data_IF_225128800014
#
_entry.id   IF_225128800014
#
_cell.length_a   1.000
_cell.length_b   1.000
_cell.length_c   1.000
_cell.angle_alpha   90.00
_cell.angle_beta   90.00
_cell.angle_gamma   90.00
#
_symmetry.space_group_name_H-M   'P 1'
#
loop_
_entity.id
_entity.type
_entity.pdbx_description
1 polymer ?
#
# COMPACT_ATOMS: atom_id res chain seq x y z
N UNK A 1 7.45 15.04 26.12
CA UNK A 1 5.80 15.01 25.53
C UNK A 1 5.38 15.86 27.26
N UNK A 2 4.41 16.91 26.91
CA UNK A 2 3.76 17.23 27.70
C UNK A 2 2.45 16.61 27.61
N UNK A 3 2.05 15.54 28.41
CA UNK A 3 0.89 14.43 28.69
C UNK A 3 -0.92 15.08 28.52
N UNK A 4 -0.63 15.70 27.65
CA UNK A 4 -2.29 16.36 28.11
C UNK A 4 -2.76 16.26 26.67
N UNK A 5 -4.23 16.16 26.63
CA UNK A 5 -5.06 16.22 25.83
C UNK A 5 -5.29 17.52 24.76
N UNK A 6 -4.85 17.06 23.66
CA UNK A 6 -5.09 18.48 22.43
C UNK A 6 -6.16 18.23 21.31
N UNK A 7 -6.81 19.11 20.91
CA UNK A 7 -7.71 18.89 19.34
C UNK A 7 -6.66 18.78 18.24
N UNK A 8 -7.05 18.15 17.24
CA UNK A 8 -6.27 17.44 16.30
C UNK A 8 -6.84 17.94 14.90
N UNK A 9 -6.96 18.43 13.61
CA UNK A 9 -7.70 18.73 12.64
C UNK A 9 -7.63 18.10 11.22
N UNK A 10 -8.26 16.78 10.86
CA UNK A 10 -8.00 16.42 9.80
C UNK A 10 -8.69 17.24 8.67
N UNK A 11 -8.74 17.27 7.35
CA UNK A 11 -9.23 17.84 6.18
C UNK A 11 -9.43 17.28 5.14
N UNK A 12 -10.81 16.93 5.16
CA UNK A 12 -11.32 15.99 3.81
C UNK A 12 -11.81 17.13 2.88
N UNK A 13 -11.02 17.05 1.67
CA UNK A 13 -11.85 16.77 0.54
C UNK A 13 -12.41 15.96 -0.18
N UNK A 14 -13.76 16.04 -1.12
CA UNK A 14 -14.70 15.08 -1.70
C UNK A 14 -15.05 15.63 -2.76
N UNK A 15 -14.13 14.79 -4.11
CA UNK A 15 -15.55 15.07 -5.37
C UNK A 15 -16.37 14.05 -5.33
N UNK A 16 -17.69 14.25 -6.01
CA UNK A 16 -18.48 13.13 -5.46
C UNK A 16 -18.69 12.18 -7.02
N UNK A 17 -18.82 11.04 -7.23
CA UNK A 17 -18.58 10.08 -8.35
C UNK A 17 -19.97 10.31 -8.92
N UNK A 18 -20.09 10.29 -9.91
CA UNK A 18 -21.42 10.17 -10.83
C UNK A 18 -21.59 9.35 -11.00
N UNK A 19 -21.69 8.24 -11.09
CA UNK A 19 -21.80 6.49 -11.41
C UNK A 19 -21.99 5.61 -9.82
N UNK A 20 -20.94 5.81 -9.50
CA UNK A 20 -20.57 4.85 -8.22
C UNK A 20 -19.93 5.84 -7.05
N UNK A 21 -21.27 6.79 -6.56
CA UNK A 21 -21.00 7.59 -5.65
C UNK A 21 -20.45 7.14 -3.87
N UNK A 22 -21.14 6.00 -4.10
CA UNK A 22 -20.68 4.90 -2.91
C UNK A 22 -19.85 4.30 -3.09
N UNK A 23 -18.59 4.62 -4.21
CA UNK A 23 -17.70 4.03 -3.90
C UNK A 23 -16.27 4.89 -3.77
N UNK A 24 -15.59 4.68 -3.31
CA UNK A 24 -14.35 5.71 -2.28
C UNK A 24 -12.78 5.63 -3.26
N UNK A 25 -12.16 6.28 -3.84
CA UNK A 25 -10.83 5.88 -3.55
C UNK A 25 -10.20 7.21 -3.02
N UNK A 26 -9.20 6.64 -2.16
CA UNK A 26 -8.87 8.00 -0.71
C UNK A 26 -7.28 8.29 -1.21
N UNK A 27 -7.08 9.43 -1.06
CA UNK A 27 -5.96 9.79 -1.20
C UNK A 27 -5.33 10.36 -0.03
N UNK A 28 -4.18 10.45 0.46
CA UNK A 28 -4.09 10.98 1.61
C UNK A 28 -2.61 10.84 1.98
N UNK A 29 -2.26 12.15 2.84
CA UNK A 29 -0.68 12.63 3.20
C UNK A 29 -1.24 13.26 4.96
N UNK A 30 -0.50 12.80 5.48
CA UNK A 30 -0.19 13.69 6.80
C UNK A 30 0.12 15.34 6.68
N UNK A 31 -0.45 16.44 7.57
CA UNK A 31 0.30 17.81 7.61
C UNK A 31 1.16 18.33 8.80
N UNK A 32 1.13 17.54 10.11
CA UNK A 32 1.74 17.71 10.61
C UNK A 32 3.24 17.10 10.84
N UNK A 33 3.87 18.12 11.24
CA UNK A 33 5.47 17.94 11.28
C UNK A 33 5.76 18.14 12.97
N UNK A 34 7.62 17.58 12.93
CA UNK A 34 8.06 18.02 14.37
C UNK A 34 8.69 19.04 14.31
N UNK A 35 9.00 19.76 13.52
CA UNK A 35 9.64 21.44 13.34
C UNK A 35 8.86 22.24 11.82
N UNK A 36 9.77 21.95 10.85
CA UNK A 36 9.54 22.49 9.67
C UNK A 36 8.77 21.44 8.74
N UNK A 37 9.44 20.79 8.28
CA UNK A 37 9.27 19.41 7.69
C UNK A 37 8.74 19.47 6.40
N UNK A 38 9.95 19.98 5.57
CA UNK A 38 9.78 20.16 3.95
C UNK A 38 9.56 19.49 3.22
N UNK A 39 10.36 18.09 3.79
CA UNK A 39 10.42 16.38 3.25
C UNK A 39 9.47 16.03 4.44
N UNK A 40 9.47 15.54 5.36
CA UNK A 40 8.13 15.04 6.28
C UNK A 40 7.26 16.02 6.76
N UNK A 41 6.37 16.02 6.85
CA UNK A 41 5.54 15.63 5.38
C UNK A 41 5.29 16.34 4.33
N UNK A 42 5.74 18.04 4.27
CA UNK A 42 4.99 19.10 3.48
C UNK A 42 5.18 18.62 1.88
N UNK A 43 6.07 18.11 1.23
CA UNK A 43 6.55 17.72 -0.26
C UNK A 43 5.33 16.49 -0.16
N UNK A 44 4.48 15.80 0.56
CA UNK A 44 3.57 15.03 0.07
C UNK A 44 2.22 15.96 0.10
N UNK A 45 2.19 16.93 0.90
CA UNK A 45 1.48 17.83 0.90
C UNK A 45 1.10 18.87 -0.39
N UNK A 46 2.03 19.27 -0.27
CA UNK A 46 2.57 19.86 -1.61
C UNK A 46 1.95 19.33 -2.69
N UNK A 47 2.17 18.14 -3.01
CA UNK A 47 1.92 16.94 -4.02
C UNK A 47 0.07 16.89 -3.99
N UNK A 48 -0.34 16.73 -3.36
CA UNK A 48 -1.23 16.12 -2.58
C UNK A 48 -2.39 17.59 -3.26
N UNK A 49 -2.00 18.76 -2.83
CA UNK A 49 -2.09 20.12 -2.94
C UNK A 49 -2.84 20.35 -4.79
N UNK A 50 -1.42 20.16 -5.34
CA UNK A 50 -1.22 20.04 -7.10
C UNK A 50 -2.21 18.94 -7.39
N UNK A 51 -2.22 17.75 -6.96
CA UNK A 51 -3.46 17.20 -7.57
C UNK A 51 -4.97 17.64 -7.10
N UNK A 52 -5.11 18.05 -6.24
CA UNK A 52 -6.66 18.88 -5.84
C UNK A 52 -6.61 20.02 -6.72
N UNK A 53 -5.65 20.63 -7.33
CA UNK A 53 -5.67 22.07 -7.92
C UNK A 53 -6.20 21.07 -9.39
N UNK A 54 -5.65 20.59 -10.12
CA UNK A 54 -5.45 19.78 -11.07
C UNK A 54 -7.32 18.85 -11.67
N UNK A 55 -7.11 17.81 -9.93
CA UNK A 55 -8.90 17.96 -9.96
C UNK A 55 -9.80 19.10 -10.23
N UNK A 56 -9.26 20.22 -9.66
CA UNK A 56 -10.28 21.34 -9.37
C UNK A 56 -10.40 21.45 -10.70
N UNK A 57 -9.66 21.77 -11.40
CA UNK A 57 -9.93 22.41 -12.98
C UNK A 57 -10.62 21.09 -13.76
N UNK A 58 -10.14 20.15 -13.96
CA UNK A 58 -10.90 18.88 -14.16
C UNK A 58 -12.69 19.53 -14.33
N UNK A 59 -12.69 19.20 -12.72
CA UNK A 59 -14.33 19.33 -12.45
C UNK A 59 -14.78 20.97 -12.96
N UNK A 60 -14.26 22.10 -13.68
CA UNK A 60 -14.70 23.46 -14.32
C UNK A 60 -14.86 23.01 -15.55
N UNK A 61 -14.36 22.15 -16.37
CA UNK A 61 -14.62 21.18 -17.62
C UNK A 61 -16.20 20.50 -17.77
N UNK A 62 -16.79 20.75 -16.77
CA UNK A 62 -17.70 19.74 -16.82
C UNK A 62 -17.27 18.01 -16.63
N UNK A 63 -16.27 17.63 -16.30
CA UNK A 63 -15.97 16.51 -15.81
C UNK A 63 -15.91 16.26 -14.62
N UNK A 64 -16.77 14.94 -14.19
CA UNK A 64 -17.19 14.14 -13.29
C UNK A 64 -16.46 12.44 -13.04
N UNK A 65 -15.81 12.07 -12.06
CA UNK A 65 -14.74 10.93 -11.77
C UNK A 65 -16.28 9.96 -11.85
N UNK A 66 -16.14 8.26 -12.34
CA UNK A 66 -17.13 7.48 -11.93
C UNK A 66 -17.44 7.05 -10.58
N UNK A 67 -16.68 7.41 -9.82
CA UNK A 67 -16.29 7.18 -8.22
C UNK A 67 -15.66 8.33 -7.58
N UNK A 68 -16.29 8.35 -6.12
CA UNK A 68 -15.80 9.38 -5.49
C UNK A 68 -14.35 9.01 -5.05
N UNK A 69 -14.52 10.50 -5.17
CA UNK A 69 -12.52 11.13 -5.03
C UNK A 69 -12.18 11.67 -3.72
N UNK A 70 -11.82 11.24 -2.53
CA UNK A 70 -11.35 11.35 -1.38
C UNK A 70 -10.19 11.72 -1.10
N UNK A 71 -10.06 13.47 -0.73
CA UNK A 71 -8.31 13.85 -0.58
C UNK A 71 -8.57 13.87 1.23
N UNK A 72 -7.95 13.21 1.75
CA UNK A 72 -7.80 13.16 3.11
C UNK A 72 -6.21 13.88 3.28
N UNK A 73 -5.83 14.91 4.68
CA UNK A 73 -4.99 15.60 4.68
C UNK A 73 -4.84 15.14 6.48
N UNK A 74 -4.43 14.55 7.38
CA UNK A 74 -3.99 13.93 8.32
C UNK A 74 -3.82 14.68 9.05
N UNK A 75 -3.56 15.05 10.50
CA UNK A 75 -2.93 15.51 11.64
C UNK A 75 -2.49 14.29 12.48
N UNK A 76 -1.67 14.82 13.61
CA UNK A 76 -1.33 13.94 14.40
C UNK A 76 -0.61 12.89 14.08
N UNK A 77 0.07 12.60 13.41
CA UNK A 77 0.38 11.13 12.38
C UNK A 77 1.60 11.08 13.33
N UNK A 78 2.65 12.11 13.39
CA UNK A 78 4.15 11.93 13.87
C UNK A 78 3.80 11.58 15.35
N UNK A 79 3.05 11.72 15.94
CA UNK A 79 2.69 10.98 17.33
C UNK A 79 1.98 9.58 17.77
N UNK A 80 1.69 9.18 16.68
CA UNK A 80 1.32 8.07 16.31
C UNK A 80 -0.31 7.70 15.52
N UNK A 81 0.00 8.43 14.03
CA UNK A 81 -1.33 8.29 13.03
C UNK A 81 -2.38 8.67 13.70
N UNK A 82 -2.55 8.88 14.53
CA UNK A 82 -3.76 9.66 15.40
C UNK A 82 -5.20 10.10 14.75
N UNK A 83 -4.77 11.01 13.94
CA UNK A 83 -5.85 11.74 12.83
C UNK A 83 -6.41 10.60 11.87
N UNK A 84 -5.63 9.86 11.02
CA UNK A 84 -6.27 9.03 10.32
C UNK A 84 -6.97 7.94 10.85
N UNK A 85 -6.00 7.06 11.93
CA UNK A 85 -6.77 6.21 12.87
C UNK A 85 -7.81 6.49 13.26
N UNK A 86 -7.99 7.88 13.88
CA UNK A 86 -9.32 8.14 14.60
C UNK A 86 -10.32 8.04 13.56
N UNK A 87 -9.89 8.79 12.29
CA UNK A 87 -11.11 9.25 11.11
C UNK A 87 -11.52 7.41 10.46
N UNK A 88 -10.77 6.59 10.83
CA UNK A 88 -10.87 5.12 9.79
C UNK A 88 -11.64 4.79 10.95
N UNK A 89 -11.28 5.04 12.15
CA UNK A 89 -12.16 4.18 13.28
C UNK A 89 -13.69 4.62 13.08
N UNK A 90 -14.09 5.69 13.60
CA UNK A 90 -15.32 6.71 12.99
C UNK A 90 -15.89 6.69 11.81
N UNK A 91 -15.32 6.20 10.97
CA UNK A 91 -15.74 6.02 9.57
C UNK A 91 -15.77 4.06 8.76
N UNK A 92 -15.44 3.47 10.08
CA UNK A 92 -14.91 2.08 9.64
C UNK A 92 -16.40 1.27 9.26
N UNK A 93 -17.22 1.32 9.55
CA UNK A 93 -18.81 0.57 8.77
C UNK A 93 -18.81 1.05 7.26
N UNK A 94 -18.27 2.62 6.77
CA UNK A 94 -18.59 3.04 5.56
C UNK A 94 -17.58 2.55 4.52
N UNK A 95 -16.30 2.88 5.04
CA UNK A 95 -15.23 2.65 4.68
C UNK A 95 -15.06 0.76 4.44
N UNK A 96 -15.54 -0.04 4.92
CA UNK A 96 -15.62 -1.64 5.40
C UNK A 96 -16.86 -1.88 3.77
N UNK A 97 -17.24 -1.06 3.28
CA UNK A 97 -18.31 -1.17 2.30
C UNK A 97 -17.83 0.00 0.95
N UNK A 98 -17.19 0.77 1.13
CA UNK A 98 -17.48 1.69 0.04
C UNK A 98 -15.88 2.02 -0.35
N UNK A 99 -14.82 1.90 0.63
CA UNK A 99 -13.21 2.10 0.02
C UNK A 99 -12.84 1.36 -0.97
N UNK A 100 -12.55 1.54 -2.17
CA UNK A 100 -12.00 1.50 -3.15
C UNK A 100 -10.64 0.57 -2.37
N UNK A 101 -9.92 1.85 -2.28
CA UNK A 101 -8.22 1.94 -2.14
C UNK A 101 -8.09 2.95 -1.39
N UNK A 102 -6.95 2.97 -0.81
CA UNK A 102 -6.14 4.12 0.05
C UNK A 102 -4.65 4.01 -0.78
N UNK A 103 -4.48 5.72 -1.14
CA UNK A 103 -3.40 5.73 -1.78
C UNK A 103 -2.42 6.78 -1.11
N UNK A 104 -1.40 6.31 -0.44
CA UNK A 104 -0.54 7.41 0.44
C UNK A 104 0.53 7.46 -0.19
N UNK A 105 1.05 8.67 -0.13
CA UNK A 105 1.92 9.70 -0.13
C UNK A 105 2.78 10.95 1.05
N UNK A 106 3.26 10.07 1.82
CA UNK A 106 3.67 10.60 3.08
C UNK A 106 5.11 11.84 2.51
N UNK A 107 5.91 11.54 2.21
CA UNK A 107 7.35 12.10 1.73
C UNK A 107 7.68 11.95 0.63
N UNK A 108 8.58 12.74 0.11
CA UNK A 108 9.18 12.39 -1.19
C UNK A 108 10.91 13.53 -0.97
N UNK A 109 11.89 12.85 -1.56
CA UNK A 109 13.21 13.30 -1.48
C UNK A 109 14.25 12.42 -2.81
N UNK A 110 14.79 13.03 -3.22
CA UNK A 110 15.75 12.33 -4.60
C UNK A 110 14.69 12.01 -5.52
N UNK A 111 15.56 11.25 -6.46
CA UNK A 111 15.19 10.29 -7.49
C UNK A 111 14.91 8.82 -7.31
N UNK A 112 15.13 8.19 -6.12
CA UNK A 112 15.04 7.21 -5.89
C UNK A 112 13.96 6.24 -5.99
N UNK A 113 13.10 5.71 -6.42
CA UNK A 113 11.94 5.19 -6.41
C UNK A 113 11.46 3.97 -5.95
N UNK A 114 10.14 4.01 -4.48
CA UNK A 114 9.84 3.06 -3.52
C UNK A 114 8.57 3.13 -3.38
N UNK A 115 8.08 1.78 -3.44
CA UNK A 115 6.56 1.72 -2.74
C UNK A 115 6.42 0.69 -2.19
N UNK A 116 5.45 0.35 -1.45
CA UNK A 116 5.17 -0.59 -0.52
C UNK A 116 3.08 -0.38 -1.34
N UNK A 117 2.94 -1.94 -0.92
CA UNK A 117 1.45 -1.92 -1.64
C UNK A 117 0.85 -3.50 -1.04
N UNK A 118 -0.42 -3.66 -0.82
CA UNK A 118 -1.21 -4.89 -1.07
C UNK A 118 -0.72 -5.84 -2.35
N UNK A 119 -0.24 -6.80 -2.47
CA UNK A 119 -0.21 -7.87 -3.45
C UNK A 119 -1.57 -7.56 -4.96
N UNK A 120 -2.36 -6.98 -4.14
CA UNK A 120 -3.43 -7.01 -5.12
C UNK A 120 -3.40 -5.56 -6.00
N UNK A 121 -3.24 -4.86 -5.69
CA UNK A 121 -2.85 -3.39 -6.54
C UNK A 121 -1.24 -3.09 -6.69
N UNK A 122 -0.54 -4.33 -6.44
CA UNK A 122 1.05 -4.33 -6.60
C UNK A 122 1.15 -4.12 -8.40
N UNK A 123 0.94 -4.93 -9.22
CA UNK A 123 0.23 -4.85 -10.26
C UNK A 123 0.35 -3.80 -10.67
N UNK A 124 -0.64 -3.21 -10.49
CA UNK A 124 -1.28 -1.84 -11.22
C UNK A 124 -0.48 -0.51 -10.58
N UNK A 125 -0.10 -0.25 -9.90
CA UNK A 125 1.30 0.61 -9.32
C UNK A 125 2.33 0.36 -10.55
N UNK A 126 2.85 -0.40 -10.53
CA UNK A 126 3.75 -0.77 -11.83
C UNK A 126 3.33 -0.64 -12.59
N UNK A 127 2.49 -1.11 -13.09
CA UNK A 127 1.35 -0.42 -14.74
C UNK A 127 1.43 0.74 -14.76
N UNK A 128 0.93 1.60 -13.95
CA UNK A 128 0.97 2.99 -14.05
C UNK A 128 1.96 3.52 -14.03
N UNK A 129 3.10 2.97 -13.05
CA UNK A 129 4.33 3.61 -13.60
C UNK A 129 5.03 3.59 -15.12
N UNK A 130 4.92 3.27 -15.13
CA UNK A 130 5.20 2.49 -16.90
C UNK A 130 4.40 3.24 -17.90
N UNK A 131 3.48 4.02 -17.52
CA UNK A 131 2.66 4.94 -18.36
C UNK A 131 3.14 6.04 -18.61
N UNK A 132 4.64 6.64 -17.34
CA UNK A 132 5.17 7.74 -17.04
C UNK A 132 6.36 7.96 -17.80
N UNK A 133 6.93 9.21 -17.96
CA UNK A 133 8.31 9.63 -18.06
C UNK A 133 8.71 9.10 -16.98
N UNK A 134 10.00 8.86 -17.29
CA UNK A 134 11.71 8.76 -16.10
C UNK A 134 11.80 9.81 -15.54
N UNK A 135 11.84 10.33 -14.08
CA UNK A 135 12.14 11.62 -13.77
C UNK A 135 13.05 12.42 -14.32
N UNK A 136 13.38 13.35 -14.44
CA UNK A 136 14.22 13.68 -14.52
C UNK A 136 14.94 14.73 -13.57
N UNK A 137 15.45 14.00 -12.62
CA UNK A 137 15.70 14.54 -11.12
C UNK A 137 16.83 16.23 -11.35
N UNK A 138 16.88 16.91 -10.65
CA UNK A 138 17.26 18.01 -10.95
C UNK A 138 16.34 19.10 -12.32
N UNK A 139 15.27 18.76 -12.96
CA UNK A 139 14.73 19.33 -13.54
C UNK A 139 15.56 19.34 -15.12
N UNK A 140 16.20 18.70 -15.61
CA UNK A 140 17.33 18.45 -17.01
C UNK A 140 16.46 17.58 -17.68
N UNK A 141 15.56 17.67 -17.94
CA UNK A 141 15.34 16.67 -18.85
C UNK A 141 15.85 15.75 -20.42
N UNK A 142 17.09 16.76 -20.13
CA UNK A 142 18.29 16.00 -21.39
C UNK A 142 18.71 15.06 -20.89
N UNK A 143 19.10 15.06 -19.50
CA UNK A 143 19.58 13.63 -18.41
C UNK A 143 18.86 12.34 -18.42
N UNK A 144 18.00 12.22 -18.85
CA UNK A 144 17.14 11.25 -18.84
C UNK A 144 16.22 10.96 -20.81
N UNK A 145 16.59 9.60 -21.07
CA UNK A 145 16.30 9.07 -22.07
C UNK A 145 14.75 9.67 -22.28
N UNK A 146 14.11 10.02 -23.27
CA UNK A 146 12.97 10.34 -23.67
C UNK A 146 12.03 9.46 -23.74
N UNK A 147 12.47 7.99 -24.52
CA UNK A 147 12.13 6.72 -24.52
C UNK A 147 11.77 5.97 -22.97
N UNK A 148 12.22 6.22 -21.75
CA UNK A 148 12.78 5.57 -20.60
C UNK A 148 10.93 5.84 -19.79
N UNK A 149 10.33 5.03 -19.47
CA UNK A 149 9.65 4.93 -18.57
C UNK A 149 9.72 5.25 -16.97
N UNK A 150 9.01 5.71 -15.80
CA UNK A 150 9.74 5.33 -14.37
C UNK A 150 9.38 4.03 -13.92
N UNK A 151 9.22 2.99 -14.53
CA UNK A 151 9.18 1.74 -14.23
C UNK A 151 10.69 1.19 -14.88
N UNK A 152 10.94 1.48 -15.93
CA UNK A 152 12.32 1.07 -16.68
C UNK A 152 13.35 2.01 -15.62
N UNK A 153 13.27 3.00 -14.75
CA UNK A 153 14.08 3.71 -14.53
C UNK A 153 13.90 3.31 -13.00
N UNK A 154 12.58 2.71 -12.62
CA UNK A 154 12.81 1.78 -11.18
C UNK A 154 13.61 0.83 -10.91
N UNK A 155 13.26 0.08 -12.13
CA UNK A 155 13.68 -1.17 -12.31
C UNK A 155 15.26 -0.94 -12.63
N UNK A 156 15.81 -0.32 -13.07
CA UNK A 156 17.38 -0.08 -13.20
C UNK A 156 18.03 0.40 -11.69
N UNK A 157 17.34 0.95 -10.90
CA UNK A 157 17.89 1.69 -9.70
C UNK A 157 17.39 0.37 -8.66
N UNK A 158 16.60 -0.16 -9.03
CA UNK A 158 16.51 -1.30 -8.19
C UNK A 158 17.52 -2.74 -8.29
N UNK A 159 17.70 -2.97 -9.82
CA UNK A 159 18.82 -3.72 -9.87
C UNK A 159 20.00 -3.16 -9.56
N UNK A 160 20.22 -2.30 -9.94
CA UNK A 160 22.09 -1.70 -9.62
C UNK A 160 22.05 -1.54 -7.82
N UNK A 161 21.10 -1.05 -6.75
CA UNK A 161 21.02 -1.08 -5.62
C UNK A 161 21.36 -2.43 -5.15
N UNK A 162 20.61 -3.82 -5.91
CA UNK A 162 21.06 -5.00 -4.95
C UNK A 162 22.29 -5.44 -5.83
N UNK A 163 22.74 -5.11 -6.49
CA UNK A 163 24.43 -5.10 -6.95
C UNK A 163 25.50 -4.42 -6.42
N UNK A 164 24.89 -2.89 -5.98
CA UNK A 164 26.16 -2.50 -4.97
C UNK A 164 26.21 -2.99 -3.66
N UNK A 165 27.68 -2.82 -2.91
CA UNK A 165 28.46 -3.63 -1.65
C UNK A 165 27.12 -2.83 -0.86
N UNK A 166 26.57 -3.67 0.30
CA UNK A 166 25.84 -3.01 1.48
C UNK A 166 24.48 -2.69 0.90
N UNK A 167 24.09 -2.86 -0.20
CA UNK A 167 22.78 -2.54 -0.94
C UNK A 167 21.38 -3.97 -0.58
N UNK A 168 20.71 -3.51 -1.38
CA UNK A 168 18.99 -4.17 -1.48
C UNK A 168 19.45 -5.54 -1.20
N UNK A 169 18.79 -6.50 -0.58
CA UNK A 169 18.83 -7.59 -0.28
C UNK A 169 18.77 -8.53 -1.51
N UNK A 170 18.83 -9.90 -2.39
CA UNK A 170 18.92 -10.48 -2.87
C UNK A 170 17.86 -10.80 -3.53
N UNK A 171 16.58 -11.14 -4.70
CA UNK A 171 15.35 -11.61 -4.94
C UNK A 171 14.52 -12.92 -3.90
N UNK A 172 14.15 -12.85 -3.09
CA UNK A 172 13.82 -14.24 -2.73
C UNK A 172 14.56 -14.97 -1.25
N UNK A 173 15.44 -13.73 -0.95
CA UNK A 173 16.66 -14.38 0.31
C UNK A 173 15.52 -14.08 1.32
N UNK A 174 16.12 -14.51 2.93
CA UNK A 174 15.46 -14.42 3.95
C UNK A 174 15.11 -12.91 4.25
N UNK A 175 16.12 -12.42 4.13
CA UNK A 175 15.74 -10.74 4.18
C UNK A 175 15.22 -9.87 3.41
N UNK A 176 14.93 -10.57 2.11
CA UNK A 176 14.20 -9.57 1.51
C UNK A 176 12.82 -8.90 1.74
N UNK A 177 12.77 -7.72 1.85
CA UNK A 177 10.99 -7.41 2.40
C UNK A 177 10.60 -7.19 0.68
N UNK A 178 10.16 -7.69 -0.30
CA UNK A 178 9.79 -7.04 -1.41
C UNK A 178 9.05 -8.48 -2.28
N UNK A 179 8.15 -7.55 -2.50
CA UNK A 179 6.90 -9.14 -3.19
C UNK A 179 7.23 -9.59 -4.57
N UNK A 180 7.25 -11.07 -4.52
CA UNK A 180 7.22 -11.77 -5.81
C UNK A 180 6.65 -11.24 -6.85
N UNK A 181 6.24 -11.96 -7.76
CA UNK A 181 7.84 -12.30 -8.67
C UNK A 181 8.49 -10.81 -8.96
N UNK A 182 8.09 -9.48 -8.97
CA UNK A 182 9.48 -8.84 -9.78
C UNK A 182 9.63 -7.96 -8.91
N UNK A 183 9.67 -8.40 -7.68
CA UNK A 183 10.74 -7.83 -6.00
C UNK A 183 10.86 -6.14 -6.56
N UNK A 184 9.81 -5.47 -6.74
CA UNK A 184 10.14 -4.14 -7.34
C UNK A 184 9.70 -3.46 -5.92
N UNK A 185 8.31 -4.09 -5.51
CA UNK A 185 7.35 -3.23 -4.30
C UNK A 185 7.69 -4.15 -2.70
N UNK A 186 7.76 -3.43 -1.76
CA UNK A 186 8.01 -3.67 -0.44
C UNK A 186 7.01 -4.04 -0.02
N UNK A 187 7.14 -5.35 0.91
CA UNK A 187 5.67 -5.23 1.86
C UNK A 187 5.29 -4.09 2.48
N UNK A 188 3.85 -4.20 2.74
CA UNK A 188 3.01 -2.88 3.93
C UNK A 188 3.42 -3.14 5.27
N UNK A 189 4.03 -2.74 5.62
CA UNK A 189 4.03 -2.93 7.56
C UNK A 189 3.20 -2.09 8.21
N UNK A 190 4.21 -0.78 8.58
CA UNK A 190 3.62 0.31 9.35
C UNK A 190 3.76 2.15 9.01
N UNK A 191 3.76 2.97 10.07
CA UNK A 191 5.32 3.70 9.37
C UNK A 191 4.47 5.11 9.18
N UNK A 192 3.21 5.01 8.47
CA UNK A 192 2.30 6.26 7.91
C UNK A 192 0.81 5.70 8.08
N UNK A 193 0.08 6.55 7.57
CA UNK A 193 -1.60 6.68 7.83
C UNK A 193 -2.07 5.90 6.76
N UNK A 194 -1.65 4.96 6.14
CA UNK A 194 -2.36 3.63 5.39
C UNK A 194 -2.33 2.50 6.16
N UNK A 195 -1.81 2.56 7.56
CA UNK A 195 -1.41 1.66 8.50
C UNK A 195 -3.07 1.25 9.14
N UNK A 196 -4.07 1.99 9.57
CA UNK A 196 -5.44 1.39 10.13
C UNK A 196 -6.18 1.37 8.67
N UNK A 197 -6.29 1.93 7.76
CA UNK A 197 -6.88 1.35 6.12
C UNK A 197 -6.16 0.12 6.11
N UNK A 198 -5.43 -0.22 5.93
CA UNK A 198 -4.87 -1.45 5.46
C UNK A 198 -4.87 -2.82 6.82
N UNK A 199 -4.32 -2.30 7.38
CA UNK A 199 -4.02 -3.43 8.51
C UNK A 199 -5.45 -3.75 9.48
N UNK A 200 -6.03 -2.10 9.46
CA UNK A 200 -7.27 -2.84 10.43
C UNK A 200 -8.64 -2.87 9.73
N UNK A 201 -8.71 -2.44 8.38
CA UNK A 201 -9.99 -2.44 7.79
C UNK A 201 -9.96 -3.61 6.57
N UNK A 202 -8.83 -3.79 5.96
CA UNK A 202 -8.43 -4.42 4.76
C UNK A 202 -8.72 -3.67 3.91
N UNK A 203 -8.42 -2.55 3.62
CA UNK A 203 -8.82 -1.67 2.64
C UNK A 203 -7.45 -1.86 1.67
N UNK A 204 -7.11 -2.14 0.91
CA UNK A 204 -6.42 -2.12 -0.27
C UNK A 204 -5.95 -0.82 -0.53
N UNK A 205 -4.17 -0.92 0.10
CA UNK A 205 -3.58 0.13 0.25
C UNK A 205 -1.82 0.16 -0.59
N UNK A 206 -1.60 1.38 -0.89
CA UNK A 206 -0.29 1.50 -2.04
C UNK A 206 0.55 2.65 -1.06
N UNK A 207 1.47 2.94 -0.82
CA UNK A 207 2.56 3.91 -0.02
C UNK A 207 3.31 3.69 -1.34
N UNK A 208 3.91 5.52 -1.89
CA UNK A 208 4.39 5.85 -2.77
C UNK A 208 5.65 6.73 -2.36
N UNK A 209 6.67 6.25 -2.35
CA UNK A 209 7.81 7.78 -1.88
C UNK A 209 8.96 8.07 -3.38
N UNK A 210 9.67 9.06 -3.29
CA UNK A 210 10.70 9.20 -3.51
C UNK A 210 12.38 9.27 -2.59
N UNK A 211 12.81 8.63 -2.41
CA UNK A 211 14.32 8.67 -1.69
C UNK A 211 15.56 8.92 -2.29
N UNK A 212 16.24 9.56 -1.42
CA UNK A 212 17.77 9.77 -1.80
C UNK A 212 18.41 8.60 -1.49
N UNK A 213 18.27 7.97 -0.76
CA UNK A 213 18.54 6.56 -0.31
C UNK A 213 17.29 5.64 -0.23
N UNK A 214 17.75 4.29 -0.02
CA UNK A 214 16.34 3.23 0.12
C UNK A 214 16.72 3.22 2.23
N UNK A 215 17.12 4.12 2.52
CA UNK A 215 17.03 4.59 4.26
C UNK A 215 16.57 5.94 4.41
N UNK A 216 16.46 6.26 5.45
CA UNK A 216 15.81 7.09 6.17
C UNK A 216 17.26 8.53 6.06
N UNK A 217 16.74 9.38 5.29
CA UNK A 217 17.41 10.79 4.76
C UNK A 217 18.45 11.33 6.20
N UNK A 218 19.25 12.29 5.70
CA UNK A 218 20.71 12.92 6.94
C UNK A 218 19.27 13.68 7.80
N UNK A 219 18.21 14.21 7.45
CA UNK A 219 17.15 15.32 8.11
C UNK A 219 15.98 14.72 8.87
N UNK A 220 15.71 13.86 8.56
CA UNK A 220 14.69 13.38 9.50
C UNK A 220 14.82 13.64 10.69
N UNK A 221 13.16 14.04 11.18
CA UNK A 221 12.94 14.87 12.38
C UNK A 221 13.69 15.79 12.80
N UNK A 222 14.65 16.57 12.12
CA UNK A 222 15.24 17.56 12.97
C UNK A 222 14.71 19.12 12.11
N UNK A 223 15.64 19.80 12.79
CA UNK A 223 15.09 21.61 12.30
C UNK A 223 15.89 21.44 11.01
N UNK A 224 16.66 20.78 10.36
CA UNK A 224 17.37 20.71 9.04
C UNK A 224 16.56 20.19 7.91
N UNK A 225 15.36 19.73 8.55
CA UNK A 225 14.56 19.44 7.50
C UNK A 225 13.17 20.17 7.57
N UNK A 226 14.05 21.41 5.75
CA UNK A 226 13.68 23.18 5.83
C UNK A 226 13.19 22.86 4.30
N UNK A 227 12.64 24.03 3.87
CA UNK A 227 12.57 23.97 2.49
C UNK A 227 14.08 24.44 2.01
N UNK A 228 15.10 25.15 2.32
CA UNK A 228 16.70 25.42 1.84
C UNK A 228 17.25 23.62 1.42
N UNK A 229 16.82 22.65 2.16
CA UNK A 229 17.56 21.65 2.20
C UNK A 229 16.96 20.84 1.07
N UNK A 230 15.21 20.97 0.83
CA UNK A 230 14.22 20.40 -0.30
C UNK A 230 15.25 21.19 -1.76
N UNK A 231 15.39 22.56 -1.79
CA UNK A 231 15.73 23.48 -3.15
C UNK A 231 17.06 22.80 -3.37
N UNK A 232 17.55 22.58 -2.46
CA UNK A 232 19.52 22.51 -2.57
C UNK A 232 19.88 20.79 -3.10
N UNK A 233 19.12 19.80 -2.17
CA UNK A 233 19.62 18.36 -2.00
C UNK A 233 18.50 17.58 -2.20
N UNK A 234 17.42 17.77 -1.74
CA UNK A 234 16.42 17.12 -2.20
C UNK A 234 15.58 16.54 -3.29
N UNK A 235 15.36 17.93 -3.39
CA UNK A 235 14.39 17.77 -4.95
C UNK A 235 14.64 19.16 -5.86
N UNK A 236 16.26 19.60 -6.31
CA UNK A 236 16.15 21.09 -6.87
C UNK A 236 15.40 21.19 -7.96
N UNK A 237 14.50 21.81 -8.12
CA UNK A 237 13.74 22.04 -9.28
C UNK A 237 12.18 21.79 -9.24
N UNK A 238 12.27 20.63 -8.33
CA UNK A 238 10.63 19.96 -7.87
C UNK A 238 10.32 18.66 -8.94
N UNK A 239 11.25 18.32 -9.77
CA UNK A 239 11.27 17.30 -10.68
C UNK A 239 10.49 16.07 -9.85
N UNK A 240 11.33 15.67 -8.60
CA UNK A 240 10.47 14.72 -8.39
C UNK A 240 9.21 14.77 -7.93
N UNK A 241 8.80 15.68 -7.34
CA UNK A 241 7.47 16.38 -6.54
C UNK A 241 6.60 16.26 -8.00
N UNK A 242 6.90 16.85 -9.19
CA UNK A 242 6.35 17.31 -10.51
C UNK A 242 5.57 15.47 -10.80
N UNK A 243 6.79 14.89 -10.78
CA UNK A 243 6.76 12.89 -11.04
C UNK A 243 5.97 12.32 -10.24
N UNK A 244 5.93 12.62 -8.84
CA UNK A 244 4.58 12.07 -8.30
C UNK A 244 3.56 12.61 -8.18
N UNK A 245 3.30 13.86 -8.30
CA UNK A 245 1.88 14.49 -8.50
C UNK A 245 1.09 13.70 -10.25
N UNK A 246 2.02 13.59 -11.00
CA UNK A 246 1.83 12.42 -11.96
C UNK A 246 1.06 10.96 -11.81
N UNK A 247 2.42 10.56 -11.09
CA UNK A 247 2.02 9.04 -10.90
C UNK A 247 0.53 8.79 -9.93
N UNK A 248 0.34 9.55 -8.73
CA UNK A 248 -0.43 9.48 -7.62
C UNK A 248 -1.30 9.90 -8.30
N UNK A 249 -2.00 10.84 -9.15
CA UNK A 249 -2.58 11.45 -9.95
C UNK A 249 -3.20 10.69 -11.27
N UNK A 250 -2.48 9.77 -11.69
CA UNK A 250 -2.87 8.57 -12.67
C UNK A 250 -3.71 7.67 -11.49
N UNK A 251 -3.03 7.34 -11.14
CA UNK A 251 -3.66 5.79 -10.05
C UNK A 251 -4.39 6.80 -9.58
N UNK A 252 -4.98 7.51 -8.85
CA UNK A 252 -6.43 7.81 -8.44
C UNK A 252 -7.54 8.08 -9.48
N UNK A 253 -6.85 8.60 -10.86
CA UNK A 253 -7.70 8.93 -11.76
C UNK A 253 -8.40 7.53 -12.11
N UNK A 254 -7.23 6.67 -12.52
CA UNK A 254 -7.66 5.26 -13.12
C UNK A 254 -8.38 4.47 -12.05
N UNK A 255 -8.25 4.27 -10.77
CA UNK A 255 -9.36 3.78 -9.90
C UNK A 255 -10.46 4.03 -10.08
N UNK A 256 -10.49 5.88 -10.40
CA UNK A 256 -12.16 5.81 -10.34
C UNK A 256 -12.92 6.09 -10.87
N UNK A 257 -12.17 5.72 -12.00
CA UNK A 257 -12.55 6.10 -13.78
C UNK A 257 -12.71 4.50 -14.60
N UNK A 258 -11.98 3.92 -14.54
CA UNK A 258 -11.92 2.38 -14.98
C UNK A 258 -12.80 1.47 -14.70
N UNK A 259 -13.45 1.58 -15.42
CA UNK A 259 -15.13 0.73 -15.67
C UNK A 259 -14.41 -1.31 -14.54
N UNK A 260 -13.75 -1.81 -15.16
CA UNK A 260 -13.04 -2.62 -14.14
C UNK A 260 -12.20 -2.37 -12.97
N UNK A 261 -12.33 -2.71 -11.87
CA UNK A 261 -10.83 -2.30 -11.12
C UNK A 261 -9.96 -3.49 -11.02
N UNK A 262 -8.36 -2.98 -11.44
CA UNK A 262 -7.11 -3.15 -11.54
C UNK A 262 -7.00 -4.09 -10.83
N UNK A 263 -7.45 -5.17 -9.67
CA UNK A 263 -7.16 -5.13 -9.01
C UNK A 263 -6.28 -6.80 -9.31
N UNK A 264 -5.78 -7.28 -8.92
CA UNK A 264 -4.86 -8.61 -9.22
C UNK A 264 -4.01 -9.43 -8.44
N UNK A 265 -5.18 -10.72 -7.45
CA UNK A 265 -4.95 -11.37 -6.57
C UNK A 265 -3.76 -12.54 -7.17
N UNK A 266 -3.45 -12.87 -8.39
CA UNK A 266 -2.59 -13.98 -8.44
C UNK A 266 -1.39 -13.79 -8.12
N UNK A 267 -0.81 -13.19 -7.43
CA UNK A 267 0.97 -13.22 -6.93
C UNK A 267 0.10 -13.50 -5.36
N UNK A 268 -0.33 -13.55 -4.88
CA UNK A 268 -1.30 -13.85 -3.34
C UNK A 268 -0.54 -15.15 -2.79
N UNK A 269 -0.56 -15.76 -3.58
CA UNK A 269 -0.19 -17.56 -3.25
C UNK A 269 1.04 -17.71 -3.39
N UNK A 270 1.81 -16.97 -4.11
CA UNK A 270 3.38 -17.11 -4.31
C UNK A 270 4.02 -16.03 -3.02
N UNK A 271 3.65 -15.07 -2.71
CA UNK A 271 3.74 -14.32 -1.63
C UNK A 271 3.74 -15.34 -0.44
N UNK A 272 2.34 -15.72 -0.04
CA UNK A 272 1.90 -16.25 0.79
C UNK A 272 2.90 -17.63 0.88
N UNK A 273 2.98 -18.52 0.18
CA UNK A 273 4.35 -19.67 -0.05
C UNK A 273 5.72 -19.37 0.31
N UNK A 274 6.04 -17.89 0.20
CA UNK A 274 7.17 -17.82 0.43
C UNK A 274 7.61 -17.25 1.81
N UNK A 275 6.47 -16.39 2.17
CA UNK A 275 6.48 -16.15 3.95
C UNK A 275 6.01 -17.54 4.12
N UNK A 276 5.86 -18.50 3.89
CA UNK A 276 5.38 -19.34 4.62
C UNK A 276 6.45 -20.38 5.20
N UNK A 277 7.46 -20.56 3.75
CA UNK A 277 8.75 -21.63 3.94
C UNK A 277 9.67 -20.50 5.02
N UNK A 278 9.98 -19.15 5.12
CA UNK A 278 10.55 -18.61 6.13
C UNK A 278 10.03 -18.24 7.40
N UNK A 279 8.47 -18.71 7.68
CA UNK A 279 8.10 -19.21 8.71
C UNK A 279 8.24 -20.88 9.40
N UNK A 280 8.46 -21.70 8.32
CA UNK A 280 8.60 -22.76 9.09
C UNK A 280 10.63 -22.59 9.26
N UNK A 281 11.19 -21.92 8.72
CA UNK A 281 12.50 -22.08 9.04
C UNK A 281 12.84 -21.37 10.22
N UNK A 282 11.77 -20.56 10.87
CA UNK A 282 11.86 -19.91 12.34
C UNK A 282 10.95 -20.74 13.19
N UNK A 283 10.19 -21.75 13.07
CA UNK A 283 10.11 -22.71 13.91
C UNK A 283 10.81 -23.85 13.82
N UNK A 284 11.71 -24.05 13.38
CA UNK A 284 13.23 -24.79 13.14
C UNK A 284 14.08 -24.57 14.11
N UNK A 285 13.83 -23.02 14.17
CA UNK A 285 15.23 -22.13 14.99
C UNK A 285 14.70 -22.19 16.37
N UNK A 286 13.14 -22.01 16.52
CA UNK A 286 12.62 -22.08 17.87
C UNK A 286 12.37 -23.50 18.54
N UNK A 287 12.56 -24.12 17.80
CA UNK A 287 12.41 -25.74 18.13
C UNK A 287 10.88 -26.22 18.12
N UNK A 288 10.05 -25.95 18.04
CA UNK A 288 8.81 -25.89 17.17
C UNK A 288 8.28 -26.94 16.40
N UNK A 289 7.44 -27.74 16.71
CA UNK A 289 7.11 -28.64 15.89
C UNK A 289 5.78 -28.25 15.79
N UNK A 290 5.46 -27.83 14.89
CA UNK A 290 3.94 -26.53 14.36
C UNK A 290 3.63 -26.92 12.54
N UNK A 291 2.44 -27.64 12.57
CA UNK A 291 2.10 -28.27 11.11
C UNK A 291 1.20 -26.96 10.61
N UNK A 292 2.20 -27.25 9.12
CA UNK A 292 1.18 -26.20 8.49
C UNK A 292 0.84 -26.88 6.99
N UNK A 293 0.68 -28.09 6.79
CA UNK A 293 0.02 -29.00 5.65
C UNK A 293 -1.30 -28.44 5.41
N UNK A 294 -1.92 -27.98 5.99
CA UNK A 294 -3.19 -27.57 5.37
C UNK A 294 -3.50 -26.38 5.25
N UNK A 295 -2.29 -25.13 5.76
CA UNK A 295 -1.94 -23.71 5.27
C UNK A 295 -1.65 -23.54 3.87
N UNK A 296 -0.41 -24.76 3.72
CA UNK A 296 0.02 -25.13 2.03
C UNK A 296 -1.54 -25.02 1.33
N UNK A 297 -1.89 -25.96 1.32
CA UNK A 297 -3.10 -26.76 0.84
C UNK A 297 -4.78 -25.31 0.43
N UNK A 298 -4.86 -24.57 1.86
CA UNK A 298 -5.21 -23.36 1.88
C UNK A 298 -4.63 -22.35 0.76
N UNK A 299 -3.40 -21.84 1.09
CA UNK A 299 -2.94 -20.84 -0.07
C UNK A 299 -2.88 -21.33 -1.89
N UNK A 300 -3.09 -22.99 -1.88
CA UNK A 300 -3.23 -23.03 -2.89
C UNK A 300 -4.23 -23.47 -3.65
N UNK A 301 -5.18 -23.56 -2.76
CA UNK A 301 -6.30 -23.14 -3.22
C UNK A 301 -6.88 -21.88 -3.80
N UNK A 302 -6.25 -21.28 -3.00
CA UNK A 302 -6.39 -19.49 -3.09
C UNK A 302 -6.35 -19.36 -4.04
N UNK A 303 -4.41 -19.83 -4.36
CA UNK A 303 -3.93 -19.10 -6.03
C UNK A 303 -4.78 -19.80 -7.22
N UNK A 304 -5.60 -20.77 -7.38
CA UNK A 304 -6.26 -21.47 -8.24
C UNK A 304 -7.41 -20.89 -8.18
N UNK A 305 -8.12 -20.35 -7.26
CA UNK A 305 -9.32 -19.63 -7.27
C UNK A 305 -9.55 -17.96 -7.64
N UNK A 306 -7.95 -17.62 -7.12
CA UNK A 306 -7.44 -16.12 -7.57
C UNK A 306 -7.09 -15.66 -9.27
N UNK A 307 -6.50 -16.93 -9.88
CA UNK A 307 -6.00 -16.94 -11.07
C UNK A 307 -7.33 -17.35 -11.71
N UNK A 308 -8.46 -17.75 -11.71
CA UNK A 308 -9.98 -18.12 -12.01
C UNK A 308 -10.58 -17.11 -12.01
N UNK A 309 -10.33 -15.93 -11.23
CA UNK A 309 -11.68 -15.06 -10.40
C UNK A 309 -10.23 -13.62 -11.46
N UNK A 310 -8.81 -13.89 -12.02
CA UNK A 310 -8.56 -12.66 -12.95
C UNK A 310 -8.43 -12.82 -14.47
N UNK A 311 -9.07 -14.34 -14.77
CA UNK A 311 -9.90 -14.68 -15.75
C UNK A 311 -10.21 -13.67 -16.20
N UNK A 312 -11.43 -13.97 -15.42
CA UNK A 312 -12.93 -13.45 -15.75
C UNK A 312 -12.35 -11.67 -15.43
N UNK A 313 -12.02 -11.26 -15.06
CA UNK A 313 -11.37 -9.58 -14.80
C UNK A 313 -11.16 -9.17 -16.22
N UNK A 314 -10.36 -10.09 -17.17
CA UNK A 314 -9.74 -9.75 -17.87
C UNK A 314 -10.96 -9.86 -19.36
N UNK A 315 -11.92 -11.13 -19.18
CA UNK A 315 -13.23 -11.46 -20.06
C UNK A 315 -13.90 -9.70 -20.21
N UNK A 316 -13.78 -9.69 -18.61
CA UNK A 316 -15.23 -8.12 -18.46
C UNK A 316 -14.30 -7.25 -19.20
N UNK A 317 -12.95 -6.41 -19.34
CA UNK A 317 -12.34 -5.69 -20.04
C UNK A 317 -12.48 -5.65 -21.48
N UNK A 318 -12.50 -7.16 -21.61
CA UNK A 318 -12.69 -7.28 -23.54
C UNK A 318 -14.18 -7.53 -24.16
N UNK A 319 -14.97 -7.63 -23.20
CA UNK A 319 -16.30 -8.24 -23.45
C UNK A 319 -17.52 -6.94 -23.60
N UNK A 320 -18.70 -6.75 -24.56
CA UNK A 320 -19.77 -6.42 -24.25
C UNK A 320 -20.68 -6.77 -22.76
N UNK A 321 -19.99 -7.44 -21.59
CA UNK A 321 -20.62 -8.01 -20.34
C UNK A 321 -20.29 -6.94 -19.33
N UNK A 322 -19.09 -5.73 -20.02
CA UNK A 322 -18.89 -4.48 -19.48
C UNK A 322 -19.74 -2.91 -19.37
N UNK A 323 -20.68 -4.13 -20.24
CA UNK A 323 -21.83 -2.86 -20.57
C UNK A 323 -23.38 -2.78 -19.70
N UNK A 324 -22.90 -4.17 -18.87
CA UNK A 324 -23.97 -4.62 -17.98
C UNK A 324 -23.31 -4.05 -16.78
N UNK A 325 -24.19 -2.80 -16.16
CA UNK A 325 -23.86 -1.93 -15.23
C UNK A 325 -23.98 -3.01 -13.87
N UNK A 326 -24.99 -3.91 -13.83
CA UNK A 326 -25.38 -4.84 -12.98
C UNK A 326 -24.18 -6.00 -12.50
N UNK A 327 -23.72 -6.67 -13.82
CA UNK A 327 -22.61 -7.51 -13.55
C UNK A 327 -21.03 -6.40 -12.93
N UNK A 328 -21.04 -5.54 -13.58
CA UNK A 328 -19.89 -5.22 -13.49
C UNK A 328 -19.52 -4.57 -11.91
N UNK A 329 -20.91 -3.88 -11.44
CA UNK A 329 -20.81 -3.60 -9.80
C UNK A 329 -20.61 -4.37 -8.97
N UNK A 330 -20.91 -5.70 -9.39
CA UNK A 330 -20.99 -6.75 -8.59
C UNK A 330 -19.55 -7.36 -8.63
N UNK A 331 -18.79 -7.31 -9.95
CA UNK A 331 -17.74 -7.64 -9.95
C UNK A 331 -16.53 -6.75 -8.95
N UNK A 332 -17.14 -5.32 -9.38
CA UNK A 332 -15.95 -4.53 -8.43
C UNK A 332 -15.94 -4.49 -7.20
N UNK A 333 -18.05 -4.91 -6.54
CA UNK A 333 -17.76 -5.05 -5.04
C UNK A 333 -16.94 -6.14 -4.56
N UNK A 334 -17.17 -7.08 -5.61
CA UNK A 334 -16.33 -8.65 -5.22
C UNK A 334 -14.77 -8.49 -5.06
N UNK A 335 -14.41 -7.67 -5.77
CA UNK A 335 -12.92 -7.48 -6.01
C UNK A 335 -12.36 -6.22 -4.72
N UNK A 336 -13.05 -5.59 -4.53
CA UNK A 336 -12.60 -4.60 -3.20
C UNK A 336 -12.91 -5.63 -1.73
N UNK A 337 -13.74 -6.11 -2.23
CA UNK A 337 -13.91 -7.18 -0.48
C UNK A 337 -13.00 -8.16 -0.33
N UNK A 338 -12.12 -8.92 -1.46
CA UNK A 338 -11.62 -9.54 -1.29
C UNK A 338 -10.40 -9.36 -0.28
N UNK A 339 -9.72 -8.41 -0.14
CA UNK A 339 -8.64 -8.18 0.84
C UNK A 339 -9.17 -8.32 2.15
N UNK A 340 -10.80 -7.66 2.48
CA UNK A 340 -11.15 -7.63 3.99
C UNK A 340 -11.08 -9.41 4.18
N UNK A 341 -11.69 -10.38 3.57
CA UNK A 341 -11.56 -12.06 3.94
C UNK A 341 -10.59 -12.07 4.37
N UNK A 342 -9.28 -11.32 4.77
CA UNK A 342 -7.96 -12.07 5.21
C UNK A 342 -7.88 -11.05 6.65
N UNK A 343 -8.99 -10.70 7.33
CA UNK A 343 -8.54 -10.25 8.48
C UNK A 343 -9.08 -10.92 9.55
N UNK A 344 -8.48 -11.34 10.58
CA UNK A 344 -9.04 -11.70 11.98
C UNK A 344 -10.42 -10.73 12.66
N UNK A 345 -11.29 -11.36 12.74
CA UNK A 345 -12.24 -10.61 13.91
C UNK A 345 -11.59 -10.52 14.85
N UNK A 346 -10.74 -10.85 15.64
CA UNK A 346 -10.10 -11.18 17.17
C UNK A 346 -8.76 -10.23 17.12
N UNK A 347 -8.30 -10.35 16.41
CA UNK A 347 -6.90 -9.53 16.11
C UNK A 347 -6.04 -10.05 15.63
N UNK A 348 -5.00 -9.51 15.73
CA UNK A 348 -3.40 -10.76 15.93
C UNK A 348 -3.11 -10.71 17.47
N UNK A 349 -2.65 -12.11 17.20
CA UNK A 349 -1.71 -12.35 18.75
C UNK A 349 -1.19 -10.98 19.16
N UNK A 350 -1.84 -10.82 20.37
CA UNK A 350 -0.46 -9.54 21.59
C UNK A 350 -1.11 -8.23 21.25
N UNK A 351 -1.64 -8.04 19.96
CA UNK A 351 -2.22 -6.82 19.55
C UNK A 351 -3.13 -6.57 18.86
N UNK A 352 -4.65 -6.66 19.16
CA UNK A 352 -5.78 -7.11 18.34
C UNK A 352 -6.46 -5.62 17.41
N UNK A 353 -5.68 -4.21 17.86
CA UNK A 353 -6.35 -3.60 17.02
C UNK A 353 -5.86 -4.46 15.31
N UNK A 354 -4.25 -4.67 15.44
CA UNK A 354 -3.78 -5.02 13.64
C UNK A 354 -4.80 -6.73 13.55
N UNK A 355 -5.72 -6.34 12.50
CA UNK A 355 -6.65 -7.53 11.97
C UNK A 355 -6.00 -8.27 10.64
N UNK A 356 -5.08 -7.96 10.02
CA UNK A 356 -4.32 -8.06 8.60
C UNK A 356 -3.76 -9.56 9.09
N UNK A 357 -4.39 -10.77 8.55
CA UNK A 357 -3.84 -12.00 9.13
C UNK A 357 -2.55 -12.23 8.44
N UNK A 358 -2.37 -11.94 6.76
CA UNK A 358 -0.93 -12.54 5.78
C UNK A 358 -0.10 -11.74 5.68
N UNK A 359 -0.22 -10.02 5.82
CA UNK A 359 0.84 -9.46 5.75
C UNK A 359 0.53 -8.14 7.01
N UNK A 360 1.39 -7.79 7.77
CA UNK A 360 1.27 -6.70 8.58
C UNK A 360 2.52 -6.25 9.32
N UNK A 361 2.78 -5.22 10.24
CA UNK A 361 4.11 -4.81 10.45
C UNK A 361 4.57 -5.78 11.47
N UNK A 362 5.67 -5.81 11.62
CA UNK A 362 6.57 -7.22 12.34
C UNK A 362 6.61 -6.81 13.84
N UNK A 363 6.63 -7.39 14.65
CA UNK A 363 6.38 -6.64 16.14
C UNK A 363 7.82 -6.06 16.34
N UNK A 364 8.89 -5.99 15.96
CA UNK A 364 10.40 -6.18 16.64
C UNK A 364 10.92 -5.56 15.20
N UNK A 365 10.44 -5.56 13.99
CA UNK A 365 10.60 -5.14 12.19
C UNK A 365 10.07 -3.49 12.21
N UNK A 366 9.87 -2.91 13.52
CA UNK A 366 9.61 -1.32 13.01
C UNK A 366 8.46 -0.81 12.55
N UNK A 367 9.07 -0.09 10.82
CA UNK A 367 7.84 -0.05 9.96
C UNK A 367 8.09 -1.15 8.60
N UNK A 368 8.62 -1.83 8.74
CA UNK A 368 8.96 -2.84 8.01
C UNK A 368 7.67 -4.29 7.65
N UNK A 369 7.10 -3.95 6.72
CA UNK A 369 5.83 -5.62 6.61
C UNK A 369 6.63 -6.62 6.16
N UNK A 370 6.11 -7.92 7.29
CA UNK A 370 6.31 -9.07 6.94
C UNK A 370 5.12 -9.74 6.67
N UNK A 371 5.44 -11.18 6.43
CA UNK A 371 4.08 -12.10 6.01
C UNK A 371 4.08 -12.78 7.35
N UNK A 372 2.73 -13.10 7.69
CA UNK A 372 2.02 -13.79 8.92
C UNK A 372 2.14 -13.22 9.66
N UNK A 373 2.38 -12.19 10.12
CA UNK A 373 2.18 -11.28 11.25
C UNK A 373 1.87 -12.25 12.53
N UNK A 374 1.09 -12.51 12.83
CA UNK A 374 0.06 -12.67 14.24
C UNK A 374 0.99 -14.46 14.92
N UNK A 375 1.57 -14.93 13.87
CA UNK A 375 2.13 -16.11 13.71
C UNK A 375 3.61 -15.94 14.30
N UNK A 376 4.11 -14.61 13.65
CA UNK A 376 5.07 -14.63 13.81
C UNK A 376 5.57 -13.92 15.21
N UNK A 377 4.29 -13.15 15.72
CA UNK A 377 4.69 -12.37 16.85
C UNK A 377 3.98 -13.09 17.99
N UNK A 378 3.37 -14.51 17.85
CA UNK A 378 3.77 -15.64 18.76
C UNK A 378 5.18 -16.20 19.28
N UNK A 379 6.27 -16.49 18.01
CA UNK A 379 6.95 -17.05 18.47
C UNK A 379 8.25 -15.71 18.65
N UNK A 380 7.57 -13.99 18.67
CA UNK A 380 8.56 -13.00 19.19
C UNK A 380 8.23 -13.23 21.05
N UNK A 381 7.07 -13.60 20.95
CA UNK A 381 6.87 -13.55 22.73
C UNK A 381 6.80 -15.04 23.41
N UNK A 382 7.58 -16.07 22.60
CA UNK A 382 7.87 -17.44 23.25
C UNK A 382 6.51 -18.04 23.61
N UNK A 383 5.47 -18.03 22.69
CA UNK A 383 4.13 -18.48 22.83
C UNK A 383 4.35 -20.33 22.88
N UNK A 384 3.84 -20.94 23.23
CA UNK A 384 3.64 -22.27 23.44
C UNK A 384 3.35 -23.24 22.21
N UNK A 385 3.88 -24.43 21.58
CA UNK A 385 3.51 -24.95 20.29
C UNK A 385 2.19 -24.65 20.29
N UNK A 386 0.76 -25.26 20.80
CA UNK A 386 -0.38 -25.13 21.14
C UNK A 386 -1.15 -23.55 20.47
N UNK A 387 -0.34 -22.91 20.90
CA UNK A 387 -1.03 -21.08 20.82
C UNK A 387 -0.34 -21.28 19.12
N UNK A 388 0.86 -21.45 19.37
CA UNK A 388 1.25 -20.78 17.73
C UNK A 388 0.24 -22.08 16.62
N UNK A 389 -0.06 -23.40 16.88
CA UNK A 389 -0.50 -24.15 16.32
C UNK A 389 -1.71 -23.57 16.29
N UNK A 390 -2.92 -22.87 17.57
CA UNK A 390 -4.11 -22.46 16.97
C UNK A 390 -4.26 -21.25 16.09
N UNK A 391 -3.13 -20.64 16.09
CA UNK A 391 -3.46 -19.31 15.64
C UNK A 391 -2.67 -19.88 13.73
N UNK A 392 -1.81 -20.50 13.28
CA UNK A 392 -1.54 -21.27 12.25
C UNK A 392 -3.61 -21.44 11.85
N UNK A 393 -4.03 -22.54 12.52
CA UNK A 393 -5.03 -23.05 12.02
C UNK A 393 -5.93 -21.78 11.69
N UNK A 394 -6.04 -20.85 12.67
CA UNK A 394 -7.20 -19.59 11.94
C UNK A 394 -6.41 -18.86 10.91
N UNK A 395 -5.91 -19.05 10.96
CA UNK A 395 -4.73 -18.47 9.30
C UNK A 395 -5.50 -19.45 8.27
N UNK A 396 -5.43 -20.95 8.44
CA UNK A 396 -5.82 -21.44 7.36
C UNK A 396 -7.65 -21.21 7.34
N UNK A 397 -8.11 -21.21 8.03
CA UNK A 397 -9.20 -21.23 7.69
C UNK A 397 -10.02 -19.75 7.20
N UNK A 398 -9.12 -18.94 7.58
CA UNK A 398 -9.44 -17.59 6.93
C UNK A 398 -8.85 -17.62 5.37
N UNK A 399 -7.45 -17.87 5.24
CA UNK A 399 -7.47 -18.20 3.80
C UNK A 399 -8.02 -19.10 3.03
N UNK A 400 -8.57 -19.86 3.60
CA UNK A 400 -9.31 -21.09 2.92
C UNK A 400 -10.89 -20.69 2.62
N UNK A 401 -11.49 -19.63 3.46
CA UNK A 401 -12.84 -18.66 3.09
C UNK A 401 -12.36 -17.62 2.01
N UNK A 402 -11.25 -17.01 2.25
CA UNK A 402 -10.91 -15.82 0.95
C UNK A 402 -10.99 -16.36 -0.17
N UNK A 403 -10.56 -17.77 -0.06
CA UNK A 403 -10.38 -18.86 -1.12
C UNK A 403 -11.52 -18.97 -1.88
N UNK A 404 -13.07 -19.39 -1.23
CA UNK A 404 -13.86 -19.49 -1.27
C UNK A 404 -14.68 -18.71 -2.03
N UNK A 405 -14.40 -17.02 -1.48
CA UNK A 405 -15.12 -16.15 -1.52
C UNK A 405 -14.99 -15.41 -3.28
N UNK A 406 -13.70 -15.77 -3.65
CA UNK A 406 -13.45 -15.89 -5.14
C UNK A 406 -14.47 -16.38 -6.15
N UNK A 407 -15.19 -17.34 -5.90
CA UNK A 407 -16.19 -18.28 -6.52
C UNK A 407 -17.34 -18.49 -6.40
N UNK A 408 -17.77 -17.86 -5.39
CA UNK A 408 -19.22 -17.97 -4.82
C UNK A 408 -19.78 -16.33 -5.11
#
# INVERSE_FOLDING_TARGET
MDNHVATIWDVIGTIEGAEEPDKRVVLGNHRDAWVCGAVDPSSGSATLMEIARGLGDLLQTGWRPRRTIVLGSWDGEEYALLGSTEWVEDNAKLLKEEAVAYLNVDLLVGPLISASAAPSIAKFVQDTASLLPANPFHGNSSEVDSAQSLLDQWTQQKEKSRSSPGGLPAPGSKTDLTLAPDHLINFMGSGSDFTPFYQHLGVISANLAFGLTYASYGTYHSSMDSLHYMETVGDPHYASHASMAKWWGVLALRLANDLVIPFDFASYALVMHNGLKHLEQRFKEAGQNVEVKQLYAAIEKFGVNAEAFQVTARELQSSSLAADDTVLRAWNNKAVLLERQLLSSDGLPHRSWYKHVIFGPGFYEGYAGAAFPGITDCLAFYDDVDTVQSHVDEVTRIVDHAAEFFVK
#
